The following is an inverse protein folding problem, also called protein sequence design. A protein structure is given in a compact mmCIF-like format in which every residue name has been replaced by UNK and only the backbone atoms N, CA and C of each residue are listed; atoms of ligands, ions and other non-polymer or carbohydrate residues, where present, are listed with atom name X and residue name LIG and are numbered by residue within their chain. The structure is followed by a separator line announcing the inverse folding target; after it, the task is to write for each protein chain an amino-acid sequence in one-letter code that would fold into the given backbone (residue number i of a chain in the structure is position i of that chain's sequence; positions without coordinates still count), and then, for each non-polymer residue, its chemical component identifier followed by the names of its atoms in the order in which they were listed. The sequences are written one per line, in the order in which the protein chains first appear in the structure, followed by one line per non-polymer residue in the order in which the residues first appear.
data_IF_641686818730
#
_entry.id   IF_641686818730
#
_cell.length_a   1.000
_cell.length_b   1.000
_cell.length_c   1.000
_cell.angle_alpha   90.00
_cell.angle_beta   90.00
_cell.angle_gamma   90.00
#
_symmetry.space_group_name_H-M   'P 1'
#
loop_
_entity.id
_entity.type
_entity.pdbx_description
1 polymer ?
#
# COMPACT_ATOMS: atom_id res chain seq x y z
N UNK A 1 -27.87 15.13 -32.09
CA UNK A 1 -27.04 16.10 -31.68
C UNK A 1 -25.55 15.84 -31.34
N UNK A 2 -24.88 15.29 -31.47
CA UNK A 2 -23.17 15.25 -31.32
C UNK A 2 -23.06 16.11 -30.75
N UNK A 3 -22.65 15.59 -29.08
CA UNK A 3 -21.71 16.76 -28.42
C UNK A 3 -20.45 16.38 -28.70
N UNK A 4 -19.72 17.36 -29.23
CA UNK A 4 -17.98 16.93 -29.45
C UNK A 4 -17.37 17.47 -28.32
N UNK A 5 -16.93 16.23 -27.03
CA UNK A 5 -16.44 16.48 -26.39
C UNK A 5 -15.18 17.15 -26.36
N UNK A 6 -15.01 18.49 -25.52
CA UNK A 6 -13.58 18.97 -26.40
C UNK A 6 -12.38 18.62 -25.33
N UNK A 7 -11.20 18.28 -26.66
CA UNK A 7 -10.28 17.19 -26.19
C UNK A 7 -9.30 18.42 -24.70
N UNK A 8 -9.62 17.48 -24.00
CA UNK A 8 -8.96 17.92 -22.41
C UNK A 8 -7.49 18.33 -22.94
N UNK A 9 -7.40 19.73 -22.34
CA UNK A 9 -5.58 20.36 -23.10
C UNK A 9 -4.59 19.59 -22.22
N UNK A 10 -4.66 18.59 -22.01
CA UNK A 10 -3.96 17.76 -20.95
C UNK A 10 -3.58 16.06 -21.04
N UNK A 11 -2.85 15.66 -20.88
CA UNK A 11 -2.57 14.33 -21.89
C UNK A 11 -2.22 13.49 -19.96
N UNK A 12 -3.01 12.06 -19.95
CA UNK A 12 -2.36 11.42 -19.12
C UNK A 12 -0.79 10.91 -19.47
N UNK A 13 0.05 10.93 -18.30
CA UNK A 13 1.48 10.25 -18.30
C UNK A 13 1.57 8.42 -17.59
N UNK A 14 2.39 8.17 -18.80
CA UNK A 14 2.46 6.56 -17.86
C UNK A 14 2.12 6.42 -16.97
N UNK A 15 2.30 5.41 -16.51
CA UNK A 15 2.55 4.93 -15.02
C UNK A 15 4.06 5.37 -14.19
N UNK A 16 5.24 5.03 -15.29
CA UNK A 16 6.41 4.95 -14.97
C UNK A 16 6.72 6.46 -14.50
N UNK A 17 5.69 7.13 -14.91
CA UNK A 17 5.94 9.02 -14.70
C UNK A 17 5.48 8.97 -13.37
N UNK A 18 4.86 8.41 -12.84
CA UNK A 18 4.12 9.02 -11.83
C UNK A 18 4.36 9.46 -10.36
N UNK A 19 5.48 9.01 -9.84
CA UNK A 19 6.81 9.19 -8.85
C UNK A 19 7.13 11.16 -9.10
N UNK A 20 7.20 11.15 -10.45
CA UNK A 20 7.44 12.70 -10.49
C UNK A 20 6.33 13.48 -10.01
N UNK A 21 4.92 13.09 -10.33
CA UNK A 21 3.31 13.64 -10.22
C UNK A 21 3.67 14.65 -8.23
N UNK A 22 3.83 15.62 -8.30
CA UNK A 22 3.21 16.20 -7.31
C UNK A 22 2.48 15.52 -5.96
N UNK A 23 1.00 14.57 -6.84
CA UNK A 23 -0.04 13.94 -5.98
C UNK A 23 0.26 12.57 -5.58
N UNK A 24 1.28 12.07 -6.12
CA UNK A 24 1.48 10.25 -6.34
C UNK A 24 2.00 10.12 -5.08
N UNK A 25 2.50 10.74 -4.51
CA UNK A 25 2.79 10.39 -3.41
C UNK A 25 3.21 11.27 -2.07
N UNK A 26 1.69 11.88 -2.14
CA UNK A 26 1.50 13.10 -1.31
C UNK A 26 0.51 12.29 -0.78
N UNK A 27 0.23 12.98 0.59
CA UNK A 27 -1.26 12.57 1.09
C UNK A 27 -2.24 14.20 0.74
N UNK A 28 -2.89 13.80 -0.50
CA UNK A 28 -3.59 15.14 -1.80
C UNK A 28 -4.27 15.79 -0.72
N UNK A 29 -4.61 17.00 -0.17
CA UNK A 29 -5.77 17.67 0.77
C UNK A 29 -6.65 18.16 -0.28
N UNK A 30 -8.25 17.27 -0.19
CA UNK A 30 -9.23 17.24 -0.88
C UNK A 30 -10.26 17.84 0.31
N UNK A 31 -11.00 18.83 -0.26
CA UNK A 31 -12.94 18.70 -0.28
C UNK A 31 -13.26 17.31 -0.46
N UNK A 32 -14.24 16.68 0.37
CA UNK A 32 -14.92 15.63 0.09
C UNK A 32 -15.58 16.03 -1.22
N UNK A 33 -15.93 16.55 -1.96
CA UNK A 33 -16.63 16.87 -3.01
C UNK A 33 -15.55 16.67 -4.28
N UNK A 34 -14.69 17.28 -4.20
CA UNK A 34 -13.47 16.79 -5.22
C UNK A 34 -12.66 15.04 -4.62
N UNK A 35 -13.08 15.04 -3.86
CA UNK A 35 -12.79 13.16 -3.68
C UNK A 35 -14.00 12.27 -4.51
N UNK A 36 -15.13 12.98 -4.67
CA UNK A 36 -15.97 12.08 -5.28
C UNK A 36 -15.73 12.29 -7.34
N UNK A 37 -15.35 13.47 -7.07
CA UNK A 37 -15.39 14.14 -8.38
C UNK A 37 -13.97 13.23 -8.86
N UNK A 38 -13.18 12.90 -8.03
CA UNK A 38 -11.80 11.65 -9.13
C UNK A 38 -12.51 11.09 -10.08
N UNK A 39 -11.94 11.20 -10.72
CA UNK A 39 -11.88 10.10 -11.86
C UNK A 39 -11.05 8.70 -12.06
N UNK A 40 -12.23 7.96 -12.32
CA UNK A 40 -11.06 6.40 -12.79
C UNK A 40 -11.11 6.24 -14.27
N UNK A 41 -9.88 5.75 -14.70
CA UNK A 41 -9.05 5.28 -16.02
C UNK A 41 -8.84 3.69 -16.36
N UNK A 42 -9.71 3.46 -17.55
CA UNK A 42 -9.70 2.24 -17.81
C UNK A 42 -8.42 1.62 -17.46
N UNK A 43 -6.93 2.67 -18.11
CA UNK A 43 -5.43 1.80 -18.32
C UNK A 43 -4.91 1.58 -16.42
N UNK A 44 -5.95 1.90 -15.57
CA UNK A 44 -5.41 2.22 -14.13
C UNK A 44 -5.83 1.52 -13.14
N UNK A 45 -7.05 1.39 -13.46
CA UNK A 45 -8.49 1.05 -12.87
C UNK A 45 -8.26 -0.34 -11.79
N UNK A 46 -7.46 -1.23 -12.24
CA UNK A 46 -6.86 -2.18 -11.32
C UNK A 46 -5.83 -1.67 -10.02
N UNK A 47 -4.96 -0.26 -10.21
CA UNK A 47 -4.11 0.52 -9.70
C UNK A 47 -5.10 0.92 -8.03
N UNK A 48 -5.96 1.19 -8.16
CA UNK A 48 -6.43 1.86 -7.05
C UNK A 48 -6.11 3.75 -7.43
N UNK A 49 -6.01 3.65 -8.70
CA UNK A 49 -5.22 5.00 -8.79
C UNK A 49 -6.38 5.78 -9.74
N UNK A 50 -6.45 7.20 -9.09
CA UNK A 50 -7.61 7.97 -9.60
C UNK A 50 -7.12 9.72 -10.29
N UNK A 51 -7.53 10.56 -10.79
CA UNK A 51 -7.11 11.26 -11.45
C UNK A 51 -7.84 12.77 -11.11
N UNK A 52 -7.15 13.56 -10.39
CA UNK A 52 -7.77 15.12 -10.69
C UNK A 52 -7.12 15.94 -11.73
N UNK A 53 -8.00 16.38 -12.97
CA UNK A 53 -7.13 16.54 -14.27
C UNK A 53 -6.32 15.24 -14.64
N UNK A 54 -5.14 15.55 -15.11
CA UNK A 54 -3.81 14.56 -15.45
C UNK A 54 -3.25 13.89 -14.23
N UNK A 55 -3.37 14.76 -12.94
CA UNK A 55 -2.44 14.25 -11.25
C UNK A 55 -3.14 12.75 -10.76
N UNK A 56 -2.02 12.04 -10.97
CA UNK A 56 -2.41 10.53 -10.19
C UNK A 56 -2.60 10.94 -8.80
N UNK A 57 -3.55 10.19 -7.99
CA UNK A 57 -3.69 10.40 -6.87
C UNK A 57 -3.96 8.91 -6.27
N UNK A 58 -3.55 8.73 -5.11
CA UNK A 58 -3.76 7.40 -4.20
C UNK A 58 -4.12 7.52 -2.88
N UNK A 59 -3.74 8.72 -2.65
CA UNK A 59 -4.19 8.78 -0.75
C UNK A 59 -4.13 10.49 -0.82
N UNK A 60 -5.68 10.36 0.23
CA UNK A 60 -6.23 11.74 -0.05
C UNK A 60 -6.35 11.89 1.72
N UNK A 61 -6.13 13.28 2.09
CA UNK A 61 -6.24 14.18 3.40
C UNK A 61 -8.23 14.67 3.40
N UNK A 62 -9.02 14.27 4.08
CA UNK A 62 -9.57 14.86 4.31
C UNK A 62 -9.79 15.71 5.90
N UNK A 63 -10.69 16.66 6.27
CA UNK A 63 -10.89 17.46 7.34
C UNK A 63 -12.06 17.75 7.25
N UNK A 64 -13.00 16.98 8.47
CA UNK A 64 -14.43 17.42 8.54
C UNK A 64 -15.25 16.94 9.65
N UNK A 65 -16.42 17.29 10.13
CA UNK A 65 -16.99 16.89 11.18
C UNK A 65 -17.47 15.30 11.04
N UNK A 66 -17.05 14.08 12.01
CA UNK A 66 -18.25 13.00 11.84
C UNK A 66 -19.52 13.60 11.95
N UNK A 67 -20.61 12.64 11.05
CA UNK A 67 -21.84 12.91 11.10
C UNK A 67 -23.04 11.84 11.48
N UNK A 68 -21.75 10.68 11.33
CA UNK A 68 -22.56 9.12 11.65
C UNK A 68 -21.32 8.58 12.19
N UNK A 69 -21.71 7.37 12.70
CA UNK A 69 -20.91 6.43 13.05
C UNK A 69 -21.74 4.93 13.00
N UNK A 70 -21.49 4.17 12.45
CA UNK A 70 -22.27 3.38 11.58
C UNK A 70 -21.15 1.51 12.26
N UNK A 71 -21.68 0.79 12.79
CA UNK A 71 -21.48 -0.21 13.46
C UNK A 71 -21.66 -1.48 12.01
N UNK A 72 -21.11 -1.99 11.28
CA UNK A 72 -21.57 -2.67 9.85
C UNK A 72 -21.62 -3.97 10.34
N UNK A 73 -20.43 -4.09 10.74
CA UNK A 73 -20.01 -5.97 11.15
C UNK A 73 -18.79 -5.92 12.12
N UNK A 74 -18.48 -7.00 12.37
CA UNK A 74 -17.26 -7.36 12.72
C UNK A 74 -16.21 -6.95 12.57
N UNK A 75 -15.74 -6.89 11.03
CA UNK A 75 -14.73 -6.11 10.97
C UNK A 75 -14.62 -4.80 9.94
N UNK A 76 -15.85 -4.00 9.89
CA UNK A 76 -15.46 -2.57 9.64
C UNK A 76 -16.95 -1.75 10.67
N UNK A 77 -16.25 -0.80 10.96
CA UNK A 77 -16.83 0.37 11.21
C UNK A 77 -16.64 1.65 10.21
N UNK A 78 -17.74 2.38 10.22
CA UNK A 78 -17.63 3.29 8.96
C UNK A 78 -17.93 4.72 10.19
N UNK A 79 -17.05 5.66 9.32
CA UNK A 79 -17.42 6.82 10.21
C UNK A 79 -17.86 7.78 8.70
N UNK A 80 -18.91 8.76 9.02
CA UNK A 80 -19.70 9.55 7.63
C UNK A 80 -19.05 10.99 8.34
N UNK A 81 -18.13 11.41 7.27
CA UNK A 81 -17.13 12.64 7.10
C UNK A 81 -18.17 13.81 6.69
N UNK A 82 -18.57 15.32 6.75
CA UNK A 82 -18.85 16.16 6.21
C UNK A 82 -17.51 17.07 6.81
N UNK A 83 -17.32 17.96 5.03
CA UNK A 83 -16.52 19.12 5.53
C UNK A 83 -17.60 20.50 4.73
N UNK A 84 -18.87 19.99 4.45
CA UNK A 84 -18.77 21.31 3.94
C UNK A 84 -19.11 21.80 2.94
N UNK A 85 -18.39 21.26 2.19
CA UNK A 85 -17.96 20.95 0.67
C UNK A 85 -19.34 21.02 -0.56
N UNK A 86 -20.55 20.63 0.24
CA UNK A 86 -21.32 19.77 -0.57
C UNK A 86 -21.86 18.28 -0.94
N UNK A 87 -20.63 17.40 0.01
CA UNK A 87 -21.38 16.51 -0.25
C UNK A 87 -20.06 15.63 1.08
N UNK A 88 -20.45 14.23 1.95
CA UNK A 88 -20.24 13.72 2.61
C UNK A 88 -19.68 12.48 2.05
N UNK A 89 -18.54 11.65 2.86
CA UNK A 89 -17.90 10.73 2.31
C UNK A 89 -18.06 9.47 3.90
N UNK A 90 -18.02 8.16 3.09
CA UNK A 90 -17.51 6.79 4.07
C UNK A 90 -16.18 6.59 4.53
N UNK A 91 -16.15 6.27 5.37
CA UNK A 91 -14.24 6.12 5.82
C UNK A 91 -14.23 5.37 6.65
N UNK A 92 -14.22 4.17 6.05
CA UNK A 92 -13.57 2.63 6.76
C UNK A 92 -12.42 2.26 7.53
N UNK A 93 -12.87 2.17 8.85
CA UNK A 93 -12.60 2.00 10.13
C UNK A 93 -12.26 0.09 9.97
N UNK A 94 -10.68 -0.24 10.00
CA UNK A 94 -10.70 -2.04 9.97
C UNK A 94 -10.38 -2.41 11.11
N UNK A 95 -11.54 -3.26 11.51
CA UNK A 95 -11.28 -3.76 12.75
C UNK A 95 -10.29 -5.43 12.79
N UNK A 96 -9.49 -5.75 13.63
CA UNK A 96 -8.88 -6.94 13.61
C UNK A 96 -9.52 -7.68 13.81
N UNK A 97 -9.53 -8.98 13.14
CA UNK A 97 -10.34 -10.38 14.01
C UNK A 97 -9.79 -10.79 14.70
N UNK A 98 -10.35 -11.57 15.63
CA UNK A 98 -9.50 -12.75 16.56
C UNK A 98 -8.96 -13.44 16.29
N UNK A 99 -9.06 -13.60 14.76
CA UNK A 99 -7.58 -14.66 14.21
C UNK A 99 -6.68 -13.83 14.20
N UNK A 100 -6.87 -12.41 13.87
CA UNK A 100 -5.37 -11.86 13.32
C UNK A 100 -5.25 -10.87 14.79
N UNK A 101 -6.26 -10.59 15.72
CA UNK A 101 -5.39 -9.84 16.63
C UNK A 101 -4.73 -10.23 17.75
N UNK A 102 -3.39 -9.67 17.68
CA UNK A 102 -2.32 -10.02 18.64
C UNK A 102 -1.86 -8.72 19.88
N UNK A 103 -2.43 -8.76 20.76
CA UNK A 103 -2.17 -7.49 21.52
C UNK A 103 -0.76 -7.30 21.83
N UNK A 104 0.31 -8.10 21.28
CA UNK A 104 1.55 -7.98 22.05
C UNK A 104 2.32 -7.42 20.32
N UNK A 105 1.76 -7.96 19.44
CA UNK A 105 2.18 -7.14 17.67
C UNK A 105 1.30 -5.60 17.40
N UNK A 106 -0.01 -6.00 17.68
CA UNK A 106 -0.49 -4.70 17.34
C UNK A 106 -1.65 -4.05 19.20
N UNK A 107 -1.23 -2.30 18.88
CA UNK A 107 -1.72 -1.97 20.43
C UNK A 107 -2.93 -1.61 20.66
N UNK A 108 -3.84 -1.62 19.33
CA UNK A 108 -4.96 -1.56 18.95
C UNK A 108 -5.86 -2.45 18.14
N UNK A 109 -7.25 -2.88 18.32
CA UNK A 109 -7.84 -3.60 17.45
C UNK A 109 -8.31 -3.34 16.41
N UNK A 110 -8.12 -2.81 15.73
CA UNK A 110 -7.99 -1.83 13.93
C UNK A 110 -6.44 -2.28 13.59
N UNK A 111 -6.87 -1.99 12.36
CA UNK A 111 -5.14 -1.55 11.23
C UNK A 111 -4.46 -0.27 11.68
N UNK A 112 -5.60 0.76 12.56
CA UNK A 112 -4.80 1.96 13.07
C UNK A 112 -4.59 1.90 14.30
N UNK A 113 -3.11 2.13 14.32
CA UNK A 113 -2.73 2.00 16.37
C UNK A 113 -3.12 2.87 17.08
N UNK A 114 -3.77 4.02 16.54
CA UNK A 114 -4.04 4.66 17.80
C UNK A 114 -5.71 4.89 17.57
N UNK A 115 -6.31 3.83 16.78
CA UNK A 115 -7.88 3.77 17.34
C UNK A 115 -8.72 2.55 17.56
N UNK A 116 -9.06 2.51 18.67
CA UNK A 116 -9.59 1.45 18.99
C UNK A 116 -11.58 1.70 18.98
N UNK A 117 -11.73 0.16 18.60
CA UNK A 117 -13.58 -0.08 18.69
C UNK A 117 -13.89 -1.01 19.64
N UNK A 118 -14.59 -0.88 20.49
CA UNK A 118 -15.61 -1.52 21.26
C UNK A 118 -17.34 -2.06 20.69
N UNK A 119 -16.94 -2.76 20.48
CA UNK A 119 -18.42 -2.86 19.74
C UNK A 119 -18.94 -4.72 20.71
N UNK A 120 -19.98 -4.65 21.55
CA UNK A 120 -20.83 -5.42 22.35
C UNK A 120 -22.19 -4.97 22.95
N UNK A 121 -22.84 -5.91 22.84
CA UNK A 121 -24.42 -5.32 23.99
C UNK A 121 -24.43 -4.77 24.39
N UNK A 122 -25.09 -3.22 24.11
CA UNK A 122 -25.31 -2.42 24.72
C UNK A 122 -24.11 -0.91 24.93
N UNK A 123 -23.07 -1.56 24.31
CA UNK A 123 -21.67 -0.39 24.31
C UNK A 123 -21.11 -0.72 22.85
N UNK A 124 -21.23 0.58 22.26
CA UNK A 124 -20.62 1.13 21.26
C UNK A 124 -20.08 2.27 20.91
N UNK A 125 -18.55 2.07 20.87
CA UNK A 125 -17.20 2.94 21.85
C UNK A 125 -16.16 3.42 20.23
N UNK A 126 -15.82 4.29 19.74
CA UNK A 126 -14.73 4.53 19.00
C UNK A 126 -13.81 5.19 19.83
N UNK A 127 -12.81 5.14 19.52
CA UNK A 127 -11.63 5.81 20.58
C UNK A 127 -10.58 6.57 19.58
N UNK A 128 -9.83 7.65 19.68
CA UNK A 128 -8.70 7.70 18.93
C UNK A 128 -7.74 8.29 19.93
N UNK A 129 -6.56 7.69 20.20
CA UNK A 129 -5.76 8.12 21.16
C UNK A 129 -6.38 7.99 22.61
N UNK A 130 -7.09 7.30 22.85
CA UNK A 130 -7.97 7.16 24.29
C UNK A 130 -9.10 8.15 24.43
N UNK A 131 -9.29 8.66 23.65
CA UNK A 131 -10.16 9.82 23.43
C UNK A 131 -11.63 9.54 23.05
N UNK A 132 -12.56 9.58 23.16
CA UNK A 132 -14.05 9.26 22.56
C UNK A 132 -14.03 10.00 21.34
N UNK A 133 -14.75 9.40 20.36
CA UNK A 133 -14.44 9.48 19.06
C UNK A 133 -16.48 9.73 18.72
N UNK A 134 -17.14 11.11 18.90
CA UNK A 134 -18.56 11.17 18.88
C UNK A 134 -18.88 12.10 17.95
N UNK A 135 -20.43 12.06 16.95
CA UNK A 135 -20.47 12.75 15.88
C UNK A 135 -20.62 14.02 16.87
N UNK A 136 -20.56 15.00 15.61
CA UNK A 136 -20.19 16.17 15.85
C UNK A 136 -18.39 16.63 16.14
N UNK A 137 -17.43 15.26 16.26
CA UNK A 137 -15.87 15.51 16.39
C UNK A 137 -15.37 16.30 15.36
N UNK A 138 -14.49 17.08 14.96
CA UNK A 138 -13.60 17.37 13.57
C UNK A 138 -12.59 15.98 13.62
N UNK A 139 -12.29 15.54 12.72
CA UNK A 139 -10.88 14.96 12.30
C UNK A 139 -10.33 15.10 10.97
N UNK A 140 -9.10 15.00 11.36
CA UNK A 140 -8.20 15.22 9.84
C UNK A 140 -8.38 13.58 9.62
N UNK A 141 -8.30 13.00 8.85
CA UNK A 141 -8.06 11.59 8.39
C UNK A 141 -7.44 11.99 6.60
N UNK A 142 -6.48 10.44 7.23
CA UNK A 142 -5.66 10.33 6.21
C UNK A 142 -5.73 8.98 5.36
N UNK A 143 -6.40 8.67 4.04
CA UNK A 143 -7.27 7.60 3.67
C UNK A 143 -6.11 7.20 1.99
N UNK A 144 -6.52 5.77 2.05
CA UNK A 144 -6.51 5.27 0.43
C UNK A 144 -8.03 5.40 -0.20
N UNK A 145 -8.21 5.61 -1.53
CA UNK A 145 -9.39 5.61 -2.28
C UNK A 145 -10.01 4.13 -2.13
N UNK A 146 -11.00 3.78 -2.24
CA UNK A 146 -11.68 1.99 -2.45
C UNK A 146 -13.36 2.69 -2.94
N UNK A 147 -13.82 1.96 -4.11
CA UNK A 147 -15.16 2.11 -4.52
C UNK A 147 -15.86 0.37 -3.70
N UNK A 148 -17.30 1.14 -3.62
CA UNK A 148 -18.18 0.02 -3.47
C UNK A 148 -19.59 0.48 -4.13
N UNK A 149 -19.96 -0.13 -4.39
CA UNK A 149 -21.30 0.16 -5.48
C UNK A 149 -21.39 1.45 -6.12
N UNK A 150 -20.02 1.43 -7.36
CA UNK A 150 -19.81 2.89 -8.04
C UNK A 150 -20.11 4.07 -7.27
N UNK A 151 -19.57 3.99 -5.95
CA UNK A 151 -19.71 5.33 -4.51
C UNK A 151 -18.03 5.22 -4.13
N UNK A 152 -17.30 6.52 -4.16
CA UNK A 152 -16.06 6.45 -3.53
C UNK A 152 -16.08 6.14 -2.27
N UNK A 153 -15.40 5.32 -1.46
CA UNK A 153 -15.44 5.37 -0.05
C UNK A 153 -13.83 5.59 0.24
N UNK A 154 -13.17 6.07 1.66
CA UNK A 154 -12.01 6.07 1.76
C UNK A 154 -11.70 4.99 2.74
N UNK A 155 -10.51 4.54 3.21
CA UNK A 155 -10.24 3.79 3.98
C UNK A 155 -8.72 3.93 4.87
N UNK A 156 -9.34 4.58 6.04
CA UNK A 156 -8.56 4.64 6.93
C UNK A 156 -7.02 4.22 7.31
N UNK A 157 -5.87 5.24 7.47
CA UNK A 157 -4.75 4.92 7.60
C UNK A 157 -4.02 5.57 8.70
N UNK A 158 -4.47 7.02 9.10
CA UNK A 158 -4.27 8.01 10.05
C UNK A 158 -5.23 8.51 10.36
N UNK A 159 -5.40 9.26 11.56
CA UNK A 159 -6.49 9.91 11.86
C UNK A 159 -5.75 11.26 13.73
N UNK A 160 -6.82 11.87 13.80
CA UNK A 160 -5.91 13.32 14.90
C UNK A 160 -7.65 13.61 14.30
N UNK A 161 -8.13 13.97 16.26
CA UNK A 161 -8.95 14.87 16.55
C UNK A 161 -8.39 16.23 16.32
N UNK A 162 -9.21 17.22 15.47
CA UNK A 162 -9.34 18.64 15.13
C UNK A 162 -9.79 19.14 16.77
N UNK A 163 -9.24 19.81 17.27
CA UNK A 163 -9.38 20.41 18.82
C UNK A 163 -10.20 21.41 18.98
N UNK A 164 -9.72 22.69 18.02
CA UNK A 164 -10.09 23.94 17.82
C UNK A 164 -10.79 24.54 16.20
N UNK A 165 -11.87 25.35 16.16
CA UNK A 165 -12.18 25.91 14.99
C UNK A 165 -11.08 26.57 14.51
N UNK A 166 -10.29 26.94 15.12
CA UNK A 166 -9.17 27.70 14.12
C UNK A 166 -7.90 26.75 13.63
N UNK A 167 -8.01 25.68 14.23
CA UNK A 167 -7.74 24.14 13.71
C UNK A 167 -7.98 23.77 12.36
N UNK A 168 -9.43 23.60 12.33
CA UNK A 168 -10.24 23.33 11.24
C UNK A 168 -10.11 24.43 10.15
N UNK A 169 -10.21 25.70 10.90
CA UNK A 169 -10.29 26.59 9.52
C UNK A 169 -9.04 26.94 8.88
N UNK A 170 -7.61 26.68 9.51
CA UNK A 170 -6.68 26.64 9.06
C UNK A 170 -6.22 25.10 7.78
N UNK A 171 -7.08 24.10 8.45
CA UNK A 171 -6.99 23.25 7.33
C UNK A 171 -7.81 23.43 5.98
N UNK A 172 -9.17 23.72 6.75
CA UNK A 172 -9.59 24.38 5.01
C UNK A 172 -8.84 25.13 4.18
N UNK A 173 -8.28 26.44 4.89
CA UNK A 173 -6.99 27.29 3.92
C UNK A 173 -5.91 26.43 3.37
N UNK A 174 -5.19 25.66 4.30
CA UNK A 174 -4.09 24.87 3.09
C UNK A 174 -4.94 23.87 2.24
N UNK A 175 -6.04 23.57 2.70
CA UNK A 175 -6.87 22.59 1.57
C UNK A 175 -7.13 23.21 0.00
N UNK A 176 -7.26 24.65 0.18
CA UNK A 176 -7.94 25.60 -0.70
C UNK A 176 -6.64 26.26 -1.50
N UNK A 177 -5.59 26.09 -1.07
CA UNK A 177 -4.28 26.70 -1.59
C UNK A 177 -4.03 25.33 -1.94
N UNK A 178 -3.74 24.10 -1.65
CA UNK A 178 -3.54 23.09 -2.52
C UNK A 178 -3.88 23.05 -3.76
N UNK A 179 -5.61 22.85 -3.87
CA UNK A 179 -6.66 22.75 -4.26
C UNK A 179 -5.79 23.83 -6.00
N UNK A 180 -5.54 25.26 -5.43
CA UNK A 180 -5.47 26.31 -6.26
C UNK A 180 -3.80 25.87 -6.66
N UNK A 181 -3.19 25.45 -6.11
CA UNK A 181 -1.71 25.78 -6.53
C UNK A 181 -1.00 24.65 -7.47
N UNK A 182 -1.92 23.14 -7.18
CA UNK A 182 -1.56 21.73 -7.47
C UNK A 182 -2.70 21.63 -8.85
N UNK A 183 -3.76 21.37 -7.81
CA UNK A 183 -4.76 20.43 -8.78
C UNK A 183 -5.47 21.42 -9.79
N UNK A 184 -5.42 22.80 -9.87
CA UNK A 184 -6.39 23.01 -10.92
C UNK A 184 -5.59 23.98 -11.39
N UNK A 185 -4.31 23.32 -11.89
CA UNK A 185 -3.16 23.13 -13.15
C UNK A 185 -2.81 22.05 -13.60
N UNK A 186 -2.92 21.56 -14.98
CA UNK A 186 -2.72 20.54 -15.36
C UNK A 186 -1.19 20.25 -15.15
N UNK A 187 -0.63 19.17 -14.39
CA UNK A 187 0.71 18.19 -14.67
C UNK A 187 1.35 18.37 -15.54
N UNK A 188 2.65 19.19 -15.54
CA UNK A 188 3.15 18.87 -17.08
C UNK A 188 4.75 17.86 -16.19
N UNK A 189 5.41 17.48 -17.37
CA UNK A 189 6.90 16.82 -17.63
C UNK A 189 7.28 17.73 -18.05
N UNK A 190 8.92 18.42 -17.49
CA UNK A 190 9.81 18.75 -18.85
C UNK A 190 10.58 17.41 -19.42
N UNK A 191 10.59 18.08 -20.84
CA UNK A 191 11.68 17.15 -21.56
C UNK A 191 12.93 16.42 -20.76
N UNK A 192 13.13 16.94 -19.40
CA UNK A 192 14.51 16.66 -18.82
C UNK A 192 14.05 16.06 -17.86
N UNK A 193 13.14 16.20 -17.35
CA UNK A 193 12.16 15.35 -15.88
C UNK A 193 12.03 14.24 -17.11
N UNK A 194 11.66 14.05 -17.92
CA UNK A 194 11.02 12.54 -18.26
C UNK A 194 12.46 11.91 -18.88
N UNK A 195 13.24 12.79 -19.61
CA UNK A 195 14.22 12.16 -19.33
C UNK A 195 15.59 11.42 -18.11
N UNK A 196 15.46 12.17 -17.70
CA UNK A 196 16.09 11.64 -15.69
C UNK A 196 15.13 10.48 -15.18
N UNK A 197 13.89 10.72 -15.52
CA UNK A 197 12.78 9.48 -15.76
C UNK A 197 13.77 7.59 -16.29
N UNK A 198 13.74 8.47 -17.53
CA UNK A 198 14.35 7.08 -18.14
C UNK A 198 15.48 6.88 -18.01
N UNK A 199 16.40 7.96 -17.91
CA UNK A 199 17.67 7.30 -17.79
C UNK A 199 17.89 6.95 -16.52
N UNK A 200 16.77 7.03 -15.60
CA UNK A 200 17.20 6.43 -13.98
C UNK A 200 16.64 4.62 -14.21
N UNK A 201 15.57 4.51 -15.08
CA UNK A 201 14.81 3.46 -15.27
C UNK A 201 16.27 2.52 -16.00
N UNK A 202 16.37 3.11 -16.98
CA UNK A 202 17.51 1.94 -17.70
C UNK A 202 18.62 1.84 -16.57
N UNK A 203 19.24 2.71 -16.03
CA UNK A 203 20.34 2.56 -14.66
C UNK A 203 19.72 1.18 -13.62
N UNK A 204 18.67 1.31 -13.80
CA UNK A 204 18.08 0.40 -12.35
C UNK A 204 17.78 -0.62 -13.28
N UNK A 205 17.52 -1.40 -14.29
CA UNK A 205 17.23 -2.38 -15.49
C UNK A 205 19.16 -2.84 -15.94
N UNK A 206 19.68 -1.93 -16.01
CA UNK A 206 21.19 -2.56 -16.54
C UNK A 206 22.03 -2.95 -14.50
N UNK A 207 21.75 -2.73 -13.84
CA UNK A 207 22.31 -2.85 -12.43
C UNK A 207 21.52 -4.41 -11.80
N UNK A 208 20.18 -4.37 -12.07
CA UNK A 208 19.16 -5.65 -12.09
C UNK A 208 19.84 -6.60 -12.80
N UNK A 209 20.34 -6.35 -14.25
CA UNK A 209 20.91 -7.03 -15.14
C UNK A 209 22.15 -8.18 -14.46
N UNK A 210 22.91 -6.93 -14.13
CA UNK A 210 24.42 -7.55 -13.16
C UNK A 210 24.46 -8.18 -11.96
N UNK A 211 23.20 -8.03 -11.37
CA UNK A 211 22.88 -8.29 -10.17
C UNK A 211 22.60 -9.87 -10.30
N UNK A 212 21.88 -10.22 -11.37
CA UNK A 212 21.64 -11.77 -11.55
C UNK A 212 22.36 -12.31 -12.23
N UNK A 213 23.41 -11.89 -13.27
CA UNK A 213 24.47 -12.35 -13.80
C UNK A 213 25.31 -12.69 -12.45
N UNK A 214 25.68 -11.91 -11.93
CA UNK A 214 26.57 -12.42 -10.70
C UNK A 214 25.91 -13.06 -9.77
N UNK A 215 24.43 -13.72 -9.32
CA UNK A 215 23.95 -14.49 -8.43
C UNK A 215 24.00 -16.05 -9.42
N UNK A 216 23.56 -16.14 -10.87
CA UNK A 216 23.59 -16.83 -11.60
C UNK A 216 24.68 -17.51 -11.75
N UNK A 217 26.09 -16.94 -11.46
CA UNK A 217 27.12 -17.38 -11.67
C UNK A 217 27.55 -17.89 -10.52
N UNK A 218 27.25 -17.55 -9.37
CA UNK A 218 27.20 -17.75 -7.65
C UNK A 218 26.53 -19.03 -7.31
N UNK A 219 25.40 -19.21 -8.03
CA UNK A 219 24.86 -20.53 -8.20
C UNK A 219 25.43 -21.82 -8.78
N UNK A 220 25.89 -20.81 -10.15
CA UNK A 220 26.34 -22.12 -10.87
C UNK A 220 28.07 -23.22 -9.67
N UNK A 221 28.11 -22.02 -9.74
CA UNK A 221 29.67 -21.97 -8.83
C UNK A 221 29.40 -23.41 -7.16
N UNK A 222 28.66 -22.65 -6.57
CA UNK A 222 27.52 -23.29 -5.63
C UNK A 222 27.60 -24.44 -6.18
N UNK A 223 26.79 -24.91 -7.11
CA UNK A 223 26.11 -26.45 -7.68
C UNK A 223 27.18 -27.24 -7.77
N UNK A 224 28.67 -26.51 -8.49
CA UNK A 224 29.80 -27.33 -8.70
C UNK A 224 30.69 -27.72 -7.48
N UNK A 225 30.83 -26.97 -6.63
CA UNK A 225 30.96 -27.44 -5.29
C UNK A 225 30.60 -28.31 -4.72
N UNK A 226 28.93 -28.40 -5.17
CA UNK A 226 27.95 -29.51 -3.90
C UNK A 226 28.23 -30.80 -4.78
N UNK A 227 28.04 -30.58 -6.35
CA UNK A 227 28.34 -31.99 -7.07
C UNK A 227 29.76 -32.66 -6.65
N UNK A 228 30.87 -32.01 -6.42
CA UNK A 228 32.45 -32.31 -6.21
C UNK A 228 32.57 -32.97 -4.96
N UNK A 229 32.10 -32.12 -4.20
CA UNK A 229 31.74 -32.50 -2.79
C UNK A 229 31.29 -34.27 -2.94
N UNK A 230 29.87 -34.20 -3.37
CA UNK A 230 29.12 -35.13 -3.52
C UNK A 230 29.61 -36.68 -4.23
N UNK A 231 30.44 -36.67 -4.77
CA UNK A 231 31.03 -37.49 -5.31
C UNK A 231 32.46 -37.46 -5.15
N UNK A 232 32.99 -36.75 -4.16
CA UNK A 232 34.49 -37.31 -2.97
C UNK A 232 33.86 -37.90 -2.23
N UNK A 233 32.69 -37.58 -1.91
CA UNK A 233 31.91 -38.78 -0.36
C UNK A 233 31.33 -40.17 -1.17
N UNK A 234 30.85 -40.25 -2.05
CA UNK A 234 30.82 -41.73 -2.58
C UNK A 234 32.04 -42.08 -3.06
N UNK A 235 33.17 -41.03 -3.59
CA UNK A 235 34.48 -42.57 -3.85
C UNK A 235 35.11 -42.67 -2.71
N UNK A 236 34.62 -41.78 -1.61
CA UNK A 236 35.09 -42.67 -0.36
C UNK A 236 34.36 -43.22 0.55
N UNK A 237 32.93 -43.41 -0.27
CA UNK A 237 32.23 -44.63 0.48
C UNK A 237 32.71 -45.78 -0.32
N UNK A 238 32.91 -45.80 -1.76
CA UNK A 238 33.22 -47.01 -2.59
C UNK A 238 34.32 -47.64 -2.26
N UNK A 239 35.56 -47.07 -1.85
CA UNK A 239 36.96 -47.11 -1.15
C UNK A 239 36.47 -47.88 0.26
N UNK A 240 35.62 -47.32 1.05
CA UNK A 240 35.41 -48.47 2.60
C UNK A 240 34.62 -49.12 2.51
N UNK A 241 33.37 -49.94 1.22
CA UNK A 241 32.94 -50.62 0.92
C UNK A 241 33.79 -51.75 0.48
N UNK A 242 34.39 -51.50 -0.55
CA UNK A 242 35.57 -52.38 -1.42
C UNK A 242 36.48 -52.91 -0.31
N UNK A 243 36.69 -52.00 0.79
CA UNK A 243 38.21 -52.21 2.29
C UNK A 243 36.78 -53.27 3.20
N UNK A 244 36.08 -52.91 3.35
CA UNK A 244 35.02 -54.12 4.38
C UNK A 244 34.81 -55.38 3.15
N UNK A 245 34.76 -55.64 2.60
CA UNK A 245 34.41 -56.46 1.59
C UNK A 245 35.33 -57.50 1.34
N UNK A 246 36.59 -56.83 1.30
CA UNK A 246 38.24 -57.16 1.10
C UNK A 246 38.21 -58.05 2.85
N UNK A 247 38.34 -57.35 3.55
CA UNK A 247 38.15 -57.68 5.46
C UNK A 247 37.15 -59.22 5.21
N UNK A 248 35.65 -58.81 4.65
CA UNK A 248 34.98 -60.10 4.87
C UNK A 248 35.33 -61.20 4.19
N UNK A 249 35.84 -61.49 3.06
CA UNK A 249 36.43 -62.43 2.32
C UNK A 249 37.76 -62.92 2.44
N UNK A 250 38.57 -62.37 3.48
CA UNK A 250 39.50 -62.94 4.27
C UNK A 250 39.12 -63.77 5.68
N UNK A 251 38.21 -62.85 6.27
CA UNK A 251 37.89 -63.75 7.36
C UNK A 251 36.46 -64.75 7.04
N UNK A 252 36.06 -64.77 5.73
CA UNK A 252 35.51 -65.93 5.44
C UNK A 252 36.47 -67.32 4.98
N UNK A 253 37.70 -66.90 4.04
CA UNK A 253 38.44 -67.80 3.56
C UNK A 253 39.03 -68.65 4.69
N UNK A 254 38.84 -67.80 5.86
CA UNK A 254 39.39 -68.60 7.15
C UNK A 254 38.19 -69.74 7.85
N UNK A 255 37.10 -69.87 7.05
CA UNK A 255 35.22 -70.38 7.33
C UNK A 255 35.03 -71.74 6.36
N UNK A 256 36.09 -72.32 5.66
CA UNK A 256 35.95 -73.56 4.90
C UNK A 256 36.67 -74.65 5.57
N UNK A 257 36.33 -75.08 6.79
CA UNK A 257 36.26 -76.38 7.23
C UNK A 257 34.69 -77.28 6.58
#
# INVERSE_FOLDING_TARGET
MSTTTPVPSYRLFPAYCFEASPTYNAWVKLFVADVHALRSEPDFATQKIYFFLNHPVRFVCVVGAVVAIDDINTKYTILTIDDGSGATVEVKIVRLTPDTYNPVEFPSNTVVDNVHVVSRLGVFEVTVNHQPLDIGTVIKAKCTISEFRSQKQLELKRVWIVRTTNEEAEAWAETAAWKKQVLSTPWRLTSREHKQITDGINSKKQKAQQEEQLRAERDFKSKERRKARGERMAAREIKLESRRRKEELMMNAGSLI
#
